data_IF_202177263808
#
_entry.id   IF_202177263808
#
_cell.length_a   1.000
_cell.length_b   1.000
_cell.length_c   1.000
_cell.angle_alpha   90.00
_cell.angle_beta   90.00
_cell.angle_gamma   90.00
#
_symmetry.space_group_name_H-M   'P 1'
#
loop_
_entity.id
_entity.type
_entity.pdbx_description
1 polymer ?
#
# COMPACT_ATOMS: atom_id res chain seq x y z
N UNK A 1 4.74 -13.48 -3.73
CA UNK A 1 3.80 -13.00 -3.29
C UNK A 1 2.81 -14.55 -3.05
N UNK A 2 1.92 -14.58 -2.19
CA UNK A 2 1.01 -16.01 -1.82
C UNK A 2 0.19 -15.73 -2.57
N UNK A 3 -0.41 -16.72 -2.77
CA UNK A 3 -2.04 -16.75 -3.75
C UNK A 3 -3.37 -16.15 -3.43
N UNK A 4 -3.50 -16.29 -1.66
CA UNK A 4 -4.50 -15.56 -1.36
C UNK A 4 -4.25 -13.68 -1.68
N UNK A 5 -2.96 -13.08 -1.11
CA UNK A 5 -2.78 -11.75 -1.59
C UNK A 5 -3.20 -11.48 -3.13
N UNK A 6 -2.63 -12.41 -3.79
CA UNK A 6 -3.34 -12.66 -5.56
C UNK A 6 -4.67 -12.38 -5.36
N UNK A 7 -4.91 -13.51 -5.35
CA UNK A 7 -6.97 -13.25 -5.22
C UNK A 7 -7.61 -12.06 -4.62
N UNK A 8 -6.85 -11.23 -3.64
CA UNK A 8 -7.06 -10.01 -3.03
C UNK A 8 -7.31 -8.98 -3.84
N UNK A 9 -6.25 -8.96 -4.51
CA UNK A 9 -5.99 -8.40 -5.99
C UNK A 9 -7.06 -8.23 -7.04
N UNK A 10 -7.26 -9.48 -7.03
CA UNK A 10 -8.14 -9.58 -8.02
C UNK A 10 -9.97 -9.24 -7.77
N UNK A 11 -9.42 -8.88 -6.58
CA UNK A 11 -11.45 -8.91 -5.87
C UNK A 11 -10.60 -7.05 -5.98
N UNK A 12 -10.27 -6.60 -6.45
CA UNK A 12 -9.80 -5.01 -5.89
C UNK A 12 -9.78 -5.00 -3.93
N UNK A 13 -9.52 -5.62 -3.80
CA UNK A 13 -9.11 -5.66 -2.32
C UNK A 13 -10.25 -5.18 -1.15
N UNK A 14 -11.20 -5.61 -1.61
CA UNK A 14 -12.81 -4.98 -1.47
C UNK A 14 -13.22 -5.67 0.14
N UNK A 15 -12.02 -6.49 0.26
CA UNK A 15 -12.10 -7.10 1.72
C UNK A 15 -10.96 -6.78 2.79
N UNK A 16 -10.66 -5.79 2.42
CA UNK A 16 -9.58 -5.42 3.00
C UNK A 16 -10.02 -4.68 4.40
N UNK A 17 -9.55 -5.09 5.50
CA UNK A 17 -10.28 -4.76 6.92
C UNK A 17 -10.74 -2.97 7.01
N UNK A 18 -9.79 -2.16 6.57
CA UNK A 18 -10.18 -0.70 6.55
C UNK A 18 -11.66 -0.36 6.13
N UNK A 19 -11.67 -1.13 4.88
CA UNK A 19 -12.94 -0.67 4.03
C UNK A 19 -13.82 -1.36 4.58
N UNK A 20 -14.01 -2.51 5.41
CA UNK A 20 -14.75 -2.98 5.92
C UNK A 20 -15.42 -2.33 7.52
N UNK A 21 -14.58 -0.85 7.42
CA UNK A 21 -14.81 -0.65 9.04
C UNK A 21 -14.35 -1.14 10.35
N UNK A 22 -13.51 -2.13 10.17
CA UNK A 22 -12.84 -2.92 11.31
C UNK A 22 -11.25 -1.87 11.20
N UNK A 23 -10.38 -2.05 12.72
CA UNK A 23 -9.23 -1.42 12.84
C UNK A 23 -8.25 -2.24 11.44
N UNK A 24 -7.39 -1.52 11.29
CA UNK A 24 -6.66 -1.85 10.05
C UNK A 24 -5.12 -2.92 10.71
N UNK A 25 -5.07 -2.64 12.25
CA UNK A 25 -4.06 -3.38 12.77
C UNK A 25 -2.50 -2.62 12.53
N UNK A 26 -1.58 -4.07 12.05
CA UNK A 26 -0.19 -3.50 11.91
C UNK A 26 0.51 -3.36 10.44
N UNK A 27 -0.67 -3.20 9.86
CA UNK A 27 -0.98 -2.37 8.39
C UNK A 27 -0.21 -1.57 7.82
N UNK A 28 1.18 -1.82 7.30
CA UNK A 28 2.49 -0.70 7.22
C UNK A 28 1.80 0.58 6.43
N UNK A 29 1.01 0.78 6.13
CA UNK A 29 0.77 2.12 5.37
C UNK A 29 -0.43 3.17 6.55
N UNK A 30 -0.51 2.35 8.00
CA UNK A 30 -0.87 3.40 8.79
C UNK A 30 -0.05 3.85 9.73
N UNK A 31 1.70 3.49 9.98
CA UNK A 31 2.66 3.95 10.06
C UNK A 31 2.66 5.56 9.51
N UNK A 32 2.21 5.41 8.04
CA UNK A 32 2.86 7.37 7.76
C UNK A 32 1.47 8.40 8.28
N UNK A 33 0.81 7.40 8.55
CA UNK A 33 -0.47 8.58 8.57
C UNK A 33 -0.92 10.10 9.51
N UNK A 34 -1.60 10.21 9.96
CA UNK A 34 -1.82 11.54 11.29
C UNK A 34 -1.36 10.48 12.38
N UNK A 35 -0.66 11.03 13.59
CA UNK A 35 -0.44 10.36 14.52
C UNK A 35 -0.29 11.57 15.51
N UNK A 36 -1.02 11.61 16.89
CA UNK A 36 -0.41 11.85 18.00
C UNK A 36 -0.40 11.18 19.10
N UNK A 37 1.05 11.59 19.50
CA UNK A 37 1.73 10.90 20.34
C UNK A 37 1.40 11.31 21.93
N UNK A 38 1.59 11.02 22.95
CA UNK A 38 1.39 11.51 24.03
C UNK A 38 2.35 10.65 25.06
N UNK A 39 2.85 10.74 25.91
CA UNK A 39 4.17 10.56 26.45
C UNK A 39 3.55 10.86 27.84
N UNK A 40 3.77 9.77 29.23
CA UNK A 40 3.90 9.93 30.30
C UNK A 40 5.20 8.70 30.81
N UNK A 41 5.60 8.88 31.94
CA UNK A 41 6.71 8.26 32.60
C UNK A 41 6.74 6.16 32.45
N UNK A 42 5.41 6.03 32.36
CA UNK A 42 5.49 4.62 32.40
C UNK A 42 5.03 4.17 30.80
N UNK A 43 3.61 5.13 30.05
CA UNK A 43 3.73 4.69 28.87
C UNK A 43 3.68 5.72 27.92
N UNK A 44 3.74 5.46 26.54
CA UNK A 44 3.68 6.08 25.10
C UNK A 44 2.33 5.67 24.67
N UNK A 45 1.25 6.39 24.44
CA UNK A 45 -0.07 6.13 23.51
C UNK A 45 0.11 6.98 22.15
N UNK A 46 0.48 6.17 20.96
CA UNK A 46 0.32 6.83 20.00
C UNK A 46 -1.28 6.33 19.40
N UNK A 47 -2.05 7.93 19.22
CA UNK A 47 -3.56 8.14 18.91
C UNK A 47 -3.44 8.40 17.22
N UNK A 48 -4.43 7.19 16.36
CA UNK A 48 -4.48 7.60 14.84
C UNK A 48 -5.94 7.81 14.82
N UNK A 49 -6.25 8.95 13.21
CA UNK A 49 -6.83 9.42 13.30
C UNK A 49 -8.61 8.71 12.54
N UNK A 50 -8.05 6.98 12.56
CA UNK A 50 -9.09 6.14 12.70
C UNK A 50 -9.75 5.87 13.92
N UNK A 51 -9.59 6.22 14.99
CA UNK A 51 -9.87 6.23 15.96
C UNK A 51 -9.79 5.15 17.08
N UNK A 52 -8.15 4.13 16.74
CA UNK A 52 -7.69 3.34 16.96
C UNK A 52 -6.35 3.47 17.83
N UNK A 53 -6.17 3.32 18.74
CA UNK A 53 -4.43 3.19 19.95
C UNK A 53 -3.98 2.67 19.73
N UNK A 54 -2.70 2.70 20.15
CA UNK A 54 -1.81 1.40 20.79
C UNK A 54 -0.79 2.30 22.12
N UNK A 55 -0.77 1.39 23.10
CA UNK A 55 -0.32 1.63 24.42
C UNK A 55 0.92 1.03 24.45
N UNK A 56 2.09 1.96 24.33
CA UNK A 56 3.79 1.29 24.47
C UNK A 56 3.76 1.61 25.94
N UNK A 57 3.73 0.18 26.34
CA UNK A 57 4.24 -0.03 28.14
C UNK A 57 5.87 0.28 28.29
N UNK A 58 6.30 1.28 29.33
CA UNK A 58 7.81 1.80 29.37
C UNK A 58 7.90 1.94 30.68
N UNK A 59 7.09 0.77 31.04
CA UNK A 59 7.58 0.65 32.74
C UNK A 59 8.82 -0.78 32.91
N UNK A 60 9.58 -1.41 32.03
CA UNK A 60 10.52 -1.91 31.83
C UNK A 60 9.80 -3.61 31.99
N UNK A 61 8.90 -3.48 31.70
CA UNK A 61 7.90 -5.02 31.67
C UNK A 61 8.58 -6.03 30.46
N UNK A 62 8.48 -7.26 30.57
CA UNK A 62 8.83 -8.06 29.08
C UNK A 62 7.64 -8.12 28.02
N UNK A 63 7.55 -8.39 27.31
CA UNK A 63 6.67 -8.77 26.06
C UNK A 63 6.31 -9.85 26.53
N UNK A 64 4.88 -9.83 26.65
CA UNK A 64 4.14 -11.19 26.74
C UNK A 64 4.61 -12.09 26.15
N UNK A 65 4.60 -13.48 26.59
CA UNK A 65 4.76 -14.32 25.48
C UNK A 65 3.58 -14.83 24.83
N UNK A 66 2.69 -14.67 24.94
CA UNK A 66 1.16 -14.92 24.85
C UNK A 66 0.08 -14.04 25.06
N UNK A 67 0.05 -12.90 24.78
CA UNK A 67 -1.08 -11.67 24.54
C UNK A 67 -2.25 -12.31 24.13
N UNK A 68 -3.28 -11.97 24.76
CA UNK A 68 -4.76 -11.75 24.33
C UNK A 68 -4.89 -11.36 22.94
N UNK A 69 -5.31 -12.32 22.04
CA UNK A 69 -5.03 -11.31 20.27
C UNK A 69 -6.11 -10.44 20.11
N UNK A 70 -5.61 -9.28 19.53
CA UNK A 70 -6.29 -7.67 19.30
C UNK A 70 -5.97 -7.53 18.10
N UNK A 71 -6.31 -6.81 17.90
CA UNK A 71 -6.36 -5.35 16.31
C UNK A 71 -4.88 -4.85 16.60
N UNK A 72 -4.49 -4.01 17.85
CA UNK A 72 -3.58 -3.30 17.35
C UNK A 72 -2.46 -4.06 18.19
N UNK A 73 -2.41 -5.25 18.98
CA UNK A 73 -1.15 -5.97 19.60
C UNK A 73 -1.10 -5.48 21.18
N UNK A 74 0.01 -5.90 21.99
CA UNK A 74 0.44 -5.54 22.70
C UNK A 74 2.02 -5.50 22.58
N UNK A 75 2.34 -4.26 22.93
CA UNK A 75 3.52 -3.27 22.82
C UNK A 75 4.22 -2.97 24.14
N UNK A 76 5.45 -3.14 24.53
CA UNK A 76 6.47 -2.80 25.22
C UNK A 76 7.41 -1.85 24.48
N UNK A 77 7.99 -0.92 25.48
CA UNK A 77 9.05 -0.09 24.80
C UNK A 77 10.27 -0.26 25.52
N UNK A 78 11.57 0.30 24.77
CA UNK A 78 12.70 0.53 25.72
C UNK A 78 13.39 1.45 25.19
N UNK A 79 14.23 2.61 25.46
CA UNK A 79 14.96 3.21 24.87
C UNK A 79 16.56 2.54 25.06
N UNK A 80 17.48 2.41 23.40
CA UNK A 80 18.29 2.38 23.13
C UNK A 80 19.51 3.52 22.85
N UNK A 81 20.20 4.59 23.78
CA UNK A 81 20.58 5.96 23.40
C UNK A 81 18.97 6.40 23.26
N UNK A 82 19.46 7.44 22.24
CA UNK A 82 18.30 8.24 21.67
C UNK A 82 17.14 7.19 20.94
N UNK A 83 17.27 6.10 20.67
CA UNK A 83 16.03 5.40 19.70
C UNK A 83 15.28 4.73 21.01
N UNK A 84 13.95 4.99 20.55
CA UNK A 84 12.98 4.21 21.51
C UNK A 84 12.68 2.63 20.18
N UNK A 85 13.07 1.90 21.17
CA UNK A 85 12.74 0.44 20.44
C UNK A 85 11.15 -0.25 21.04
N UNK A 86 10.40 -0.21 20.38
CA UNK A 86 9.13 -1.18 20.29
C UNK A 86 9.27 -2.44 20.08
N UNK A 87 8.48 -3.41 20.62
CA UNK A 87 8.56 -4.86 20.38
C UNK A 87 6.90 -5.13 20.60
N UNK A 88 6.48 -5.87 20.19
CA UNK A 88 4.88 -6.08 19.65
C UNK A 88 4.42 -7.39 19.32
N UNK A 89 3.23 -8.04 19.84
CA UNK A 89 3.05 -9.24 19.81
C UNK A 89 1.64 -9.31 19.69
N UNK A 90 1.00 -10.89 19.96
CA UNK A 90 -0.90 -10.75 20.27
C UNK A 90 -1.44 -10.25 19.40
N UNK A 91 -1.01 -9.89 18.09
CA UNK A 91 -2.17 -9.43 17.03
C UNK A 91 -2.91 -10.39 16.17
N UNK A 92 -4.07 -10.22 16.48
CA UNK A 92 -5.95 -11.39 15.85
C UNK A 92 -5.16 -11.21 14.21
N UNK A 93 -5.55 -12.78 13.63
CA UNK A 93 -5.55 -13.01 12.54
C UNK A 93 -6.59 -12.35 11.15
N UNK A 94 -7.01 -11.57 11.60
CA UNK A 94 -8.11 -10.59 10.95
C UNK A 94 -7.53 -9.53 10.27
N UNK A 95 -6.75 -9.18 10.19
CA UNK A 95 -5.93 -7.96 9.94
C UNK A 95 -5.13 -8.35 8.82
N UNK A 96 -4.45 -7.18 7.77
CA UNK A 96 -3.34 -7.35 6.89
C UNK A 96 -2.31 -6.78 7.34
N UNK A 97 -0.96 -6.60 6.88
CA UNK A 97 0.16 -5.81 7.43
C UNK A 97 0.22 -5.35 6.02
N UNK A 98 -0.20 -5.33 5.24
CA UNK A 98 -0.30 -4.27 3.83
C UNK A 98 -1.53 -3.91 3.11
N UNK A 99 -2.20 -2.88 2.92
CA UNK A 99 -3.01 -2.74 1.76
C UNK A 99 -3.12 -3.90 0.23
N UNK A 100 -1.70 -3.89 0.12
CA UNK A 100 -1.81 -5.17 -0.77
C UNK A 100 -2.43 -6.40 -0.83
N UNK A 101 -2.85 -6.43 0.37
CA UNK A 101 -3.56 -8.34 0.93
C UNK A 101 -2.69 -8.83 1.10
N UNK A 102 -1.20 -8.60 1.97
CA UNK A 102 -0.35 -9.82 2.52
C UNK A 102 -0.98 -9.85 4.13
N UNK A 103 -1.43 -10.89 4.14
CA UNK A 103 -1.50 -11.92 5.46
C UNK A 103 -0.42 -12.04 6.10
N UNK A 104 -0.89 -12.20 7.77
CA UNK A 104 -0.48 -12.48 8.94
C UNK A 104 -0.81 -13.62 9.81
N UNK A 105 -0.23 -13.92 10.94
CA UNK A 105 -1.16 -15.36 11.65
C UNK A 105 -1.14 -14.47 13.10
N UNK A 106 -1.09 -15.09 14.00
CA UNK A 106 -1.21 -14.57 15.70
C UNK A 106 0.62 -14.70 15.82
N UNK A 107 0.96 -15.28 15.08
CA UNK A 107 2.07 -15.89 15.38
C UNK A 107 3.71 -14.41 15.02
N UNK A 108 2.65 -13.23 14.64
CA UNK A 108 3.63 -11.76 13.85
C UNK A 108 3.78 -11.39 14.85
N UNK A 109 5.33 -10.90 15.09
CA UNK A 109 5.80 -9.97 15.96
C UNK A 109 6.18 -8.82 15.03
N UNK A 110 6.16 -7.85 16.04
CA UNK A 110 6.96 -6.45 15.10
C UNK A 110 7.89 -6.11 16.05
N UNK A 111 9.24 -5.39 15.37
CA UNK A 111 9.78 -4.66 16.16
C UNK A 111 10.35 -3.22 15.11
N UNK A 112 9.69 -2.30 15.79
CA UNK A 112 9.62 -0.59 15.53
C UNK A 112 10.76 0.06 16.47
N UNK A 113 11.71 0.80 15.52
CA UNK A 113 13.00 1.71 15.93
C UNK A 113 12.25 3.38 15.60
N UNK A 114 12.30 3.78 16.24
CA UNK A 114 11.59 5.49 16.40
C UNK A 114 13.14 6.19 17.09
N UNK A 115 13.57 7.04 15.87
CA UNK A 115 14.72 8.01 16.01
C UNK A 115 14.08 9.14 15.68
N UNK A 116 14.79 10.60 16.67
CA UNK A 116 14.19 11.96 16.27
C UNK A 116 15.29 12.07 15.74
N UNK A 117 15.49 12.66 14.49
CA UNK A 117 16.41 13.32 14.27
C UNK A 117 16.82 14.42 14.20
N UNK A 118 15.94 15.35 14.64
CA UNK A 118 16.10 16.86 15.03
C UNK A 118 14.10 17.14 15.60
N UNK A 119 14.03 18.01 15.77
CA UNK A 119 12.63 18.45 16.72
C UNK A 119 11.64 18.35 15.25
N UNK A 120 12.07 18.44 13.77
CA UNK A 120 10.74 18.61 13.30
C UNK A 120 10.74 17.51 12.76
N UNK A 121 11.69 16.59 12.99
CA UNK A 121 11.46 14.88 12.06
C UNK A 121 11.99 13.72 12.89
N UNK A 122 10.77 12.74 12.84
CA UNK A 122 11.28 11.27 13.09
C UNK A 122 11.07 10.64 11.93
N UNK A 123 12.47 9.28 12.03
CA UNK A 123 12.92 8.32 11.40
C UNK A 123 11.75 7.06 12.20
N UNK A 124 11.26 6.10 11.26
CA UNK A 124 10.59 4.89 11.84
C UNK A 124 10.97 4.01 11.17
N UNK A 125 11.62 2.85 11.47
CA UNK A 125 12.12 1.86 11.14
C UNK A 125 10.75 0.78 12.06
N UNK A 126 10.45 -0.72 10.65
CA UNK A 126 9.89 -1.47 11.21
C UNK A 126 9.95 -2.82 10.52
N UNK A 127 10.13 -3.60 11.33
CA UNK A 127 10.22 -5.11 11.22
C UNK A 127 9.22 -6.14 11.57
N UNK A 128 8.96 -6.78 10.38
CA UNK A 128 7.86 -7.64 10.60
C UNK A 128 8.48 -9.25 10.70
N UNK A 129 8.20 -10.17 11.88
CA UNK A 129 8.66 -11.33 11.75
C UNK A 129 7.37 -12.32 12.08
N UNK A 130 6.94 -13.44 11.36
CA UNK A 130 5.94 -13.90 10.87
C UNK A 130 6.58 -15.27 10.84
N UNK A 131 6.98 -16.36 11.13
CA UNK A 131 7.49 -17.64 10.96
C UNK A 131 6.58 -18.71 10.13
N UNK A 132 5.16 -18.63 10.26
CA UNK A 132 3.85 -19.34 10.12
C UNK A 132 3.91 -18.62 8.34
N UNK A 133 4.07 -17.62 8.19
CA UNK A 133 3.26 -16.41 7.28
C UNK A 133 4.65 -16.55 5.93
N UNK A 134 5.97 -16.01 6.68
CA UNK A 134 6.77 -15.68 5.73
C UNK A 134 8.40 -16.28 5.99
N UNK A 135 8.98 -15.88 4.75
CA UNK A 135 10.16 -17.16 4.36
C UNK A 135 11.16 -16.28 5.46
N UNK A 136 11.18 -15.22 5.60
CA UNK A 136 11.99 -14.02 6.10
C UNK A 136 11.65 -12.96 6.24
N UNK A 137 12.07 -12.16 8.03
CA UNK A 137 11.15 -10.89 7.94
C UNK A 137 11.52 -10.13 7.24
N UNK A 138 10.92 -9.06 7.13
CA UNK A 138 11.36 -8.01 5.67
C UNK A 138 10.63 -6.64 6.82
N UNK A 139 10.83 -5.55 6.13
CA UNK A 139 10.68 -4.48 6.87
C UNK A 139 10.40 -3.09 5.73
N UNK A 140 10.28 -1.75 6.22
CA UNK A 140 9.98 -0.82 5.43
C UNK A 140 10.72 0.70 6.93
N UNK A 141 11.01 1.75 6.29
CA UNK A 141 11.64 2.85 7.04
C UNK A 141 10.79 4.05 6.34
N UNK A 142 10.29 4.73 7.19
CA UNK A 142 9.51 6.60 7.15
C UNK A 142 10.22 7.76 7.63
N UNK A 143 9.79 8.67 7.04
CA UNK A 143 10.44 9.54 7.49
C UNK A 143 8.78 10.54 8.11
N UNK A 144 8.72 10.69 8.94
CA UNK A 144 7.51 11.67 9.82
C UNK A 144 7.92 13.16 10.13
N UNK A 145 7.22 14.14 9.40
CA UNK A 145 7.08 15.16 9.78
C UNK A 145 6.21 15.97 11.02
N UNK A 146 6.52 16.68 11.84
CA UNK A 146 5.56 17.24 12.83
C UNK A 146 5.01 18.13 12.46
N UNK A 147 3.62 18.59 12.36
CA UNK A 147 2.70 19.17 11.45
C UNK A 147 2.83 19.75 13.31
N UNK A 148 2.99 20.95 13.56
CA UNK A 148 2.53 22.12 14.26
C UNK A 148 1.94 23.06 14.75
N UNK A 149 1.06 23.05 13.40
CA UNK A 149 0.27 24.48 13.66
C UNK A 149 -1.23 23.79 12.75
N UNK A 150 -1.52 22.44 13.05
CA UNK A 150 -2.80 21.91 13.05
C UNK A 150 -2.99 20.57 14.07
N UNK A 151 -4.27 20.03 14.39
CA UNK A 151 -4.64 18.99 14.80
C UNK A 151 -5.39 17.57 13.90
N UNK A 152 -4.74 17.01 14.82
CA UNK A 152 -5.49 15.31 14.33
C UNK A 152 -6.84 15.69 14.41
N UNK A 153 -7.75 15.31 13.14
CA UNK A 153 -8.96 15.28 13.58
C UNK A 153 -9.58 13.64 13.14
N UNK A 154 -10.34 13.07 13.74
CA UNK A 154 -10.63 11.88 13.16
C UNK A 154 -11.38 11.43 12.09
N UNK A 155 -10.93 10.41 11.50
CA UNK A 155 -11.79 9.61 10.28
C UNK A 155 -12.68 8.67 10.40
N UNK A 156 -13.91 8.83 10.57
CA UNK A 156 -15.00 8.19 10.97
C UNK A 156 -15.39 7.29 9.85
N UNK A 157 -15.31 5.99 9.87
CA UNK A 157 -15.69 5.02 8.66
C UNK A 157 -17.04 5.06 8.63
N UNK A 158 -17.84 5.59 8.04
CA UNK A 158 -19.40 5.92 7.83
C UNK A 158 -20.03 4.36 7.56
N UNK A 159 -19.13 4.00 6.55
CA UNK A 159 -20.13 2.48 5.78
C UNK A 159 -19.23 1.70 5.39
N UNK A 160 -19.42 0.84 5.54
CA UNK A 160 -18.24 -0.57 4.92
C UNK A 160 -18.30 -0.74 3.36
N UNK A 161 -17.44 -1.77 2.95
CA UNK A 161 -17.76 -1.64 1.39
C UNK A 161 -18.50 -2.98 1.30
N UNK A 162 -18.96 -3.58 2.46
CA UNK A 162 -19.83 -5.06 1.71
C UNK A 162 -21.07 -4.68 0.52
N UNK A 163 -20.94 -3.77 0.20
CA UNK A 163 -21.74 -3.55 -1.20
C UNK A 163 -21.04 -3.37 -2.54
N UNK A 164 -19.62 -3.06 -2.18
CA UNK A 164 -18.92 -2.77 -3.47
C UNK A 164 -18.78 -4.62 -4.30
N UNK A 165 -19.29 -3.99 -5.91
CA UNK A 165 -19.05 -4.79 -6.37
C UNK A 165 -17.96 -4.75 -7.34
N UNK A 166 -17.56 -5.61 -8.47
CA UNK A 166 -16.64 -5.67 -9.11
C UNK A 166 -15.22 -6.71 -8.95
N UNK A 167 -14.57 -7.13 -9.74
CA UNK A 167 -13.50 -7.58 -9.85
C UNK A 167 -12.98 -7.78 -11.62
N UNK A 168 -11.73 -8.20 -11.94
CA UNK A 168 -10.63 -8.21 -12.68
C UNK A 168 -11.26 -9.27 -13.85
N UNK A 169 -12.17 -10.16 -13.03
CA UNK A 169 -12.76 -11.20 -14.08
C UNK A 169 -13.99 -10.26 -14.73
N UNK A 170 -14.92 -9.31 -14.14
CA UNK A 170 -15.74 -8.64 -14.54
C UNK A 170 -15.40 -7.88 -15.29
N UNK A 171 -14.12 -7.53 -15.34
CA UNK A 171 -13.81 -6.10 -16.69
C UNK A 171 -13.36 -7.42 -18.11
N UNK A 172 -12.46 -8.53 -17.26
CA UNK A 172 -12.32 -9.32 -18.43
C UNK A 172 -13.53 -9.69 -19.01
N UNK A 173 -14.70 -10.40 -17.96
CA UNK A 173 -16.05 -10.75 -19.43
C UNK A 173 -16.46 -9.88 -19.90
N UNK A 174 -16.07 -8.14 -19.53
CA UNK A 174 -16.82 -6.97 -20.88
C UNK A 174 -15.56 -6.84 -21.43
N UNK A 175 -14.70 -7.43 -21.79
CA UNK A 175 -13.35 -7.08 -22.42
C UNK A 175 -13.68 -7.24 -23.95
N UNK A 176 -13.62 -6.12 -24.82
CA UNK A 176 -13.46 -5.68 -26.31
C UNK A 176 -12.41 -6.63 -27.15
N UNK A 177 -12.78 -7.41 -27.82
CA UNK A 177 -11.20 -8.08 -28.75
C UNK A 177 -10.91 -7.19 -29.29
N UNK A 178 -9.38 -6.86 -29.24
CA UNK A 178 -8.47 -5.91 -30.68
C UNK A 178 -7.74 -6.80 -30.66
N UNK A 179 -7.32 -6.99 -32.23
CA UNK A 179 -6.37 -7.57 -33.01
C UNK A 179 -5.10 -7.20 -32.26
N UNK A 180 -4.46 -8.22 -32.61
CA UNK A 180 -2.82 -7.61 -31.77
C UNK A 180 -2.30 -6.73 -33.14
N UNK A 181 -2.85 -6.62 -33.74
CA UNK A 181 -1.50 -5.14 -34.46
C UNK A 181 -2.26 -3.83 -34.05
N UNK A 182 -3.25 -4.54 -33.25
CA UNK A 182 -4.00 -2.86 -33.21
C UNK A 182 -3.13 -2.45 -31.57
N UNK A 183 -3.05 -3.47 -30.40
CA UNK A 183 -2.52 -3.42 -29.39
C UNK A 183 -0.84 -3.37 -29.74
N UNK A 184 -0.40 -3.88 -30.72
CA UNK A 184 1.02 -3.48 -30.63
C UNK A 184 1.41 -2.02 -30.96
N UNK A 185 0.48 -1.38 -31.28
CA UNK A 185 0.60 0.46 -31.31
C UNK A 185 0.73 1.26 -30.14
N UNK A 186 0.10 0.01 -29.25
CA UNK A 186 0.23 0.76 -27.89
C UNK A 186 1.55 0.06 -27.18
N UNK A 187 2.38 -0.92 -27.58
CA UNK A 187 3.96 -0.94 -26.71
C UNK A 187 4.43 0.29 -26.78
N UNK A 188 5.22 0.79 -26.02
CA UNK A 188 6.16 1.31 -25.66
C UNK A 188 6.15 1.96 -24.14
N UNK A 189 7.23 2.82 -24.29
CA UNK A 189 7.52 3.39 -22.65
C UNK A 189 7.10 4.73 -22.62
N UNK A 190 6.40 5.15 -21.60
CA UNK A 190 5.81 6.38 -21.09
C UNK A 190 6.50 7.01 -19.90
N UNK A 191 6.69 8.05 -20.20
CA UNK A 191 7.23 8.80 -19.02
C UNK A 191 6.08 9.93 -18.32
N UNK A 192 6.70 10.78 -16.97
CA UNK A 192 5.68 12.11 -17.42
C UNK A 192 5.89 11.96 -15.11
N UNK A 193 5.26 13.11 -15.02
CA UNK A 193 5.08 13.80 -13.85
C UNK A 193 3.82 13.26 -13.07
N UNK A 194 4.30 12.17 -11.78
CA UNK A 194 3.29 11.91 -10.55
C UNK A 194 3.96 12.24 -9.33
N UNK A 195 3.00 12.43 -8.72
CA UNK A 195 3.46 12.87 -7.18
C UNK A 195 4.60 13.65 -6.83
N UNK A 196 4.98 14.21 -8.04
CA UNK A 196 6.45 15.53 -7.84
C UNK A 196 7.77 14.66 -8.39
N UNK A 197 7.46 13.38 -8.70
CA UNK A 197 8.57 12.75 -9.00
C UNK A 197 8.43 12.20 -10.74
N UNK A 198 9.31 11.53 -11.21
CA UNK A 198 9.32 11.03 -12.55
C UNK A 198 8.78 9.63 -12.34
N UNK A 199 7.64 9.52 -12.85
CA UNK A 199 7.13 7.45 -13.39
C UNK A 199 7.72 7.61 -14.94
N UNK A 200 7.72 6.44 -14.76
CA UNK A 200 8.11 6.12 -16.11
C UNK A 200 6.77 4.45 -15.97
N UNK A 201 6.35 4.15 -17.05
CA UNK A 201 4.93 3.18 -17.58
C UNK A 201 5.78 2.59 -18.49
N UNK A 202 6.81 0.95 -19.19
CA UNK A 202 6.54 0.17 -19.50
C UNK A 202 5.66 -0.25 -19.61
N UNK A 203 4.78 -0.99 -21.54
CA UNK A 203 4.03 -1.44 -21.97
C UNK A 203 4.27 -2.11 -23.02
N UNK A 204 4.03 -3.63 -22.34
CA UNK A 204 4.52 -4.51 -23.11
C UNK A 204 3.68 -5.14 -23.79
N UNK A 205 3.24 -6.13 -24.80
CA UNK A 205 2.39 -7.16 -24.89
C UNK A 205 2.81 -8.98 -24.71
N UNK A 206 2.37 -9.68 -23.90
CA UNK A 206 3.12 -10.41 -23.67
C UNK A 206 1.11 -11.66 -23.67
N UNK A 207 1.49 -12.61 -24.10
CA UNK A 207 0.23 -13.78 -24.30
C UNK A 207 -1.30 -13.03 -24.90
N UNK A 208 -1.03 -12.20 -25.71
CA UNK A 208 -1.69 -11.55 -26.84
C UNK A 208 -2.61 -10.25 -25.90
N UNK A 209 -1.97 -9.94 -24.68
CA UNK A 209 -2.37 -8.80 -23.77
C UNK A 209 -1.27 -7.88 -23.18
N UNK A 210 -2.05 -6.67 -23.45
CA UNK A 210 -1.32 -5.48 -23.04
C UNK A 210 -0.80 -5.58 -21.48
N UNK A 211 0.86 -5.38 -20.95
CA UNK A 211 0.57 -5.62 -19.61
C UNK A 211 1.84 -3.85 -19.10
N UNK A 212 1.27 -3.23 -18.17
CA UNK A 212 1.84 -1.98 -17.88
C UNK A 212 3.01 -2.10 -16.67
N UNK A 213 4.01 -2.51 -16.70
CA UNK A 213 4.81 -2.56 -15.32
C UNK A 213 5.51 -0.97 -14.93
N UNK A 214 5.79 -0.02 -14.38
CA UNK A 214 6.53 1.17 -13.55
C UNK A 214 7.97 0.70 -13.52
N UNK A 215 8.47 1.23 -14.24
CA UNK A 215 9.81 1.24 -13.80
C UNK A 215 11.07 2.27 -13.33
N UNK A 216 11.90 2.04 -12.60
CA UNK A 216 12.69 2.87 -12.17
C UNK A 216 11.94 4.02 -11.09
N UNK A 217 11.27 3.29 -10.55
CA UNK A 217 10.46 4.54 -9.67
C UNK A 217 11.00 4.42 -8.08
N UNK A 218 11.50 5.61 -7.59
CA UNK A 218 11.67 5.36 -5.70
C UNK A 218 10.78 5.19 -4.94
N UNK A 219 10.78 4.01 -4.47
CA UNK A 219 9.56 3.88 -4.13
C UNK A 219 8.77 4.42 -3.34
N UNK A 220 7.78 4.50 -4.26
CA UNK A 220 6.50 6.05 -3.87
C UNK A 220 5.82 5.44 -3.14
N UNK A 221 5.85 6.55 -1.62
CA UNK A 221 4.68 6.14 -1.06
C UNK A 221 3.08 6.94 -2.40
N UNK A 222 2.11 5.41 -2.19
CA UNK A 222 1.07 5.66 -2.92
C UNK A 222 0.47 5.66 -4.68
N UNK A 223 1.58 4.80 -4.89
CA UNK A 223 1.15 4.26 -6.47
C UNK A 223 1.74 3.09 -6.78
N UNK A 224 1.27 1.72 -6.96
CA UNK A 224 1.07 0.63 -7.50
C UNK A 224 2.73 -0.31 -6.56
N UNK A 225 2.08 -0.84 -5.49
CA UNK A 225 2.58 -1.66 -5.09
C UNK A 225 3.71 -0.85 -3.49
N UNK A 226 3.42 -1.40 -2.64
CA UNK A 226 4.52 -1.30 -1.05
C UNK A 226 5.93 -1.55 -1.82
N UNK A 227 6.62 -0.60 -1.06
CA UNK A 227 8.08 -0.39 -1.65
C UNK A 227 8.41 -2.21 -1.15
N UNK A 228 8.87 -2.73 -1.68
CA UNK A 228 10.09 -3.94 -1.55
C UNK A 228 8.80 -5.83 -1.78
N UNK A 229 7.34 -5.02 -2.17
CA UNK A 229 6.42 -5.90 -1.72
C UNK A 229 6.39 -6.58 -3.88
N UNK A 230 6.40 -5.52 -4.51
CA UNK A 230 5.91 -4.70 -5.88
C UNK A 230 7.20 -4.35 -7.15
N UNK A 231 8.02 -4.17 -6.67
CA UNK A 231 8.94 -4.07 -7.66
C UNK A 231 9.40 -4.84 -8.61
N UNK A 232 8.72 -4.74 -9.94
CA UNK A 232 8.55 -5.26 -11.46
C UNK A 232 7.10 -5.72 -11.36
N UNK A 233 6.42 -5.85 -10.70
CA UNK A 233 4.77 -6.18 -10.40
C UNK A 233 3.86 -5.91 -11.85
N UNK A 234 3.96 -6.85 -13.15
CA UNK A 234 3.44 -6.45 -14.16
C UNK A 234 1.51 -6.03 -14.06
N UNK A 235 1.04 -5.43 -14.26
CA UNK A 235 -0.40 -5.43 -14.60
C UNK A 235 -0.78 -5.75 -15.93
N UNK A 236 -1.76 -6.68 -16.38
CA UNK A 236 -2.82 -7.03 -17.14
C UNK A 236 -3.69 -5.86 -17.65
N UNK A 237 -3.62 -5.29 -18.70
CA UNK A 237 -4.86 -4.03 -19.40
C UNK A 237 -5.49 -4.96 -19.86
N UNK A 238 -7.22 -5.23 -19.56
CA UNK A 238 -8.03 -5.44 -19.95
C UNK A 238 -8.55 -4.59 -20.71
N UNK A 239 -8.80 -4.40 -21.85
CA UNK A 239 -9.51 -3.49 -23.27
C UNK A 239 -11.20 -3.10 -23.22
N UNK A 240 -11.34 -2.18 -22.56
CA UNK A 240 -12.59 -1.68 -22.36
C UNK A 240 -13.20 -0.67 -23.70
N UNK A 241 -12.12 -0.50 -24.52
CA UNK A 241 -13.00 0.31 -25.73
C UNK A 241 -10.99 0.13 -26.47
N UNK A 242 -11.45 0.77 -27.83
CA UNK A 242 -10.48 0.68 -28.85
C UNK A 242 -8.84 1.60 -27.99
N UNK A 243 -9.10 2.21 -27.05
CA UNK A 243 -8.15 3.01 -26.36
C UNK A 243 -8.42 3.03 -24.77
N UNK A 244 -8.95 2.34 -24.40
CA UNK A 244 -9.41 2.46 -22.93
C UNK A 244 -9.25 1.40 -22.81
N UNK A 245 -8.39 1.05 -21.18
CA UNK A 245 -8.13 -0.23 -20.64
C UNK A 245 -8.16 -0.18 -19.02
N UNK A 246 -8.88 -1.27 -18.25
CA UNK A 246 -8.77 -1.45 -17.11
C UNK A 246 -7.55 -2.04 -16.71
N UNK A 247 -6.72 -1.47 -15.36
CA UNK A 247 -5.31 -2.19 -15.07
C UNK A 247 -5.51 -2.19 -13.46
N UNK A 248 -6.50 -3.09 -12.53
CA UNK A 248 -6.32 -3.44 -11.44
C UNK A 248 -6.74 -1.84 -10.96
N UNK A 249 -8.10 -1.45 -11.13
CA UNK A 249 -8.75 -0.43 -9.72
C UNK A 249 -8.32 0.97 -10.61
N UNK A 250 -7.50 1.21 -12.29
CA UNK A 250 -7.03 2.27 -12.72
C UNK A 250 -7.75 1.99 -14.08
N UNK A 251 -7.66 3.16 -14.59
CA UNK A 251 -8.29 3.16 -16.17
C UNK A 251 -6.62 3.56 -16.61
N UNK A 252 -6.82 3.33 -18.16
CA UNK A 252 -5.78 3.39 -19.07
C UNK A 252 -6.31 3.86 -20.42
N UNK A 253 -6.02 4.99 -20.57
CA UNK A 253 -6.23 5.73 -21.59
C UNK A 253 -5.17 5.99 -23.27
N UNK A 254 -4.79 5.39 -24.23
CA UNK A 254 -4.08 5.43 -24.75
C UNK A 254 -4.57 6.66 -25.80
N UNK A 255 -3.56 8.07 -26.17
CA UNK A 255 -3.95 9.11 -27.00
C UNK A 255 -3.06 8.76 -28.30
N UNK A 256 -3.92 8.38 -29.17
CA UNK A 256 -3.12 8.20 -30.35
C UNK A 256 -3.21 9.39 -31.81
N UNK A 257 -2.07 9.01 -32.14
CA UNK A 257 -2.30 9.95 -33.42
C UNK A 257 -3.42 9.40 -34.85
N UNK A 258 -2.96 10.00 -36.08
CA UNK A 258 -4.12 9.84 -37.04
C UNK A 258 -3.65 8.54 -37.24
N UNK A 259 -2.29 7.56 -37.52
CA UNK A 259 -2.45 6.55 -37.62
C UNK A 259 -2.47 5.53 -37.01
N UNK A 260 -3.17 5.56 -35.52
CA UNK A 260 -3.59 4.71 -34.69
C UNK A 260 -2.29 4.49 -33.92
N UNK A 261 -1.15 5.08 -33.37
CA UNK A 261 -0.25 4.70 -32.90
C UNK A 261 -0.27 5.83 -31.42
N UNK A 262 -0.05 5.00 -30.38
CA UNK A 262 0.13 5.70 -28.87
C UNK A 262 1.06 6.97 -29.24
N UNK A 263 0.89 8.05 -28.79
CA UNK A 263 1.44 9.08 -28.63
C UNK A 263 1.80 9.23 -26.62
N UNK A 264 0.57 9.19 -26.54
CA UNK A 264 0.93 9.29 -24.70
C UNK A 264 -0.34 8.10 -24.36
N UNK A 265 0.24 8.03 -23.04
CA UNK A 265 -0.89 7.19 -22.21
C UNK A 265 -1.54 7.80 -20.79
N UNK A 266 -2.61 8.11 -20.38
CA UNK A 266 -2.82 8.22 -19.54
C UNK A 266 -3.63 7.60 -18.52
N UNK A 267 -3.34 7.37 -17.31
CA UNK A 267 -3.28 6.73 -16.16
C UNK A 267 -4.65 7.92 -15.85
N UNK A 268 -5.91 6.61 -15.19
CA UNK A 268 -7.22 7.58 -14.24
C UNK A 268 -7.13 7.39 -13.37
N UNK A 269 -6.82 8.44 -12.16
CA UNK A 269 -7.15 7.86 -11.06
C UNK A 269 -8.64 8.63 -10.22
N UNK A 270 -8.82 8.27 -8.98
CA UNK A 270 -9.95 8.99 -8.73
C UNK A 270 -9.79 10.52 -8.62
N UNK A 271 -8.30 10.28 -8.00
CA UNK A 271 -7.80 12.18 -7.92
C UNK A 271 -7.46 12.68 -8.82
N UNK A 272 -7.63 12.02 -10.16
CA UNK A 272 -7.48 12.84 -11.20
C UNK A 272 -6.87 12.00 -12.27
N UNK A 273 -6.46 12.48 -13.46
CA UNK A 273 -5.77 11.72 -14.60
C UNK A 273 -4.59 12.40 -15.57
N UNK A 274 -3.69 11.60 -15.18
CA UNK A 274 -2.07 11.86 -15.40
C UNK A 274 -1.88 11.24 -16.85
N UNK A 275 -1.23 12.32 -17.63
CA UNK A 275 -0.46 12.17 -19.02
C UNK A 275 0.53 11.83 -19.09
N UNK A 276 1.20 10.63 -19.59
CA UNK A 276 2.59 10.71 -19.46
C UNK A 276 3.00 10.09 -21.04
N UNK A 277 3.56 11.61 -21.38
CA UNK A 277 4.13 11.01 -23.30
C UNK A 277 5.02 9.92 -23.44
N UNK A 278 4.50 9.52 -25.01
CA UNK A 278 5.08 8.24 -25.08
C UNK A 278 7.24 8.54 -25.33
N UNK A 279 7.87 8.03 -24.98
CA UNK A 279 9.29 7.99 -24.92
C UNK A 279 9.71 7.47 -26.62
N UNK A 280 10.52 8.19 -27.13
CA UNK A 280 11.17 8.06 -28.55
C UNK A 280 12.13 7.15 -28.62
#
# INVERSE_FOLDING_TARGET
MNDLARQRQQELHKTRPYYQCRPSGPESERYGGWKRVLQTPAAIAILNDDLTYRLVHMDGRQLEANPAPSWMGYSVGRWEGDTLVVESAGFNDKTWVSRYGVSHTEALRITERYRRSDFGHLQVEVTYTDPAAYVKPWGFKLDMALAADTEMLEAVCENSSEHWAGSLSDAANRAVSLPPDVLARYVGVYSGRYGGNTRTIDVSLSGGQLVAKIVGATAVEGGLGATGLDEDAARVLVPQSQTLFDGVGLGYQFVVDDKGVATALVEIHVSGSYAYPRQR
#
